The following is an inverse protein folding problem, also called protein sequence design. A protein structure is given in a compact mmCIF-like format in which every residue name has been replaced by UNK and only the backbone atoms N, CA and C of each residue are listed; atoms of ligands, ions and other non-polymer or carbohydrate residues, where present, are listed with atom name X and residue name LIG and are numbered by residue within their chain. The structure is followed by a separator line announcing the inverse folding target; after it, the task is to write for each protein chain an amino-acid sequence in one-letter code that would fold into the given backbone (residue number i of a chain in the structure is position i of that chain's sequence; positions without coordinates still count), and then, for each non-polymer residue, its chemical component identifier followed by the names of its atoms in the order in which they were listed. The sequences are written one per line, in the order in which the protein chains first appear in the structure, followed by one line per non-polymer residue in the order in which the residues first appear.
data_IF_538543933912
#
_entry.id   IF_538543933912
#
_cell.length_a   1.000
_cell.length_b   1.000
_cell.length_c   1.000
_cell.angle_alpha   90.00
_cell.angle_beta   90.00
_cell.angle_gamma   90.00
#
_symmetry.space_group_name_H-M   'P 1'
#
loop_
_entity.id
_entity.type
_entity.pdbx_description
1 polymer ?
#
# COMPACT_ATOMS: atom_id res chain seq x y z
N UNK A 1 4.10 25.09 13.69
CA UNK A 1 5.00 23.91 13.60
C UNK A 1 5.26 23.34 12.97
N UNK A 2 4.40 22.12 12.58
CA UNK A 2 3.72 21.25 12.10
C UNK A 2 2.96 21.79 10.91
N UNK A 3 1.80 22.43 11.35
CA UNK A 3 0.71 22.89 10.75
C UNK A 3 1.69 24.10 9.29
N UNK A 4 2.88 24.48 9.56
CA UNK A 4 3.29 25.41 8.78
C UNK A 4 3.91 24.76 7.83
N UNK A 5 5.01 23.56 8.26
CA UNK A 5 5.71 22.85 7.12
C UNK A 5 4.65 22.00 6.54
N UNK A 6 3.62 21.20 7.42
CA UNK A 6 2.65 20.87 6.54
C UNK A 6 2.00 21.22 5.21
N UNK A 7 1.69 22.78 5.38
CA UNK A 7 1.27 23.64 4.30
C UNK A 7 2.25 24.26 3.51
N UNK A 8 3.32 24.26 3.69
CA UNK A 8 4.59 24.73 2.55
C UNK A 8 5.02 23.62 1.92
N UNK A 9 4.96 22.10 2.50
CA UNK A 9 4.53 20.65 1.87
C UNK A 9 3.55 20.76 0.99
N UNK A 10 2.74 21.35 0.93
CA UNK A 10 1.20 20.78 0.33
C UNK A 10 0.67 19.66 1.34
N UNK A 11 0.69 19.23 2.41
CA UNK A 11 0.56 18.28 2.76
C UNK A 11 -1.22 18.44 2.80
N UNK A 12 -1.87 17.74 2.85
CA UNK A 12 -3.68 17.95 2.65
C UNK A 12 -3.94 17.12 4.16
N UNK A 13 -3.21 16.28 4.32
CA UNK A 13 -3.65 15.20 5.36
C UNK A 13 -4.50 15.61 6.47
N UNK A 14 -4.85 15.27 7.17
CA UNK A 14 -5.57 15.80 8.47
C UNK A 14 -5.06 15.58 9.48
N UNK A 15 -4.64 16.58 10.22
CA UNK A 15 -3.98 16.51 11.86
C UNK A 15 -4.58 16.11 12.35
N UNK A 16 -4.14 15.70 13.68
CA UNK A 16 -5.29 14.91 14.77
C UNK A 16 -4.40 15.51 16.09
N UNK A 17 -4.14 16.20 17.01
CA UNK A 17 -4.37 16.01 18.53
C UNK A 17 -4.68 15.49 19.04
N UNK A 18 -3.83 14.47 19.72
CA UNK A 18 -4.26 13.47 21.03
C UNK A 18 -3.63 13.67 22.07
N UNK A 19 -4.43 13.86 22.99
CA UNK A 19 -4.17 13.98 24.79
C UNK A 19 -4.31 12.91 24.93
N UNK A 20 -3.27 11.80 25.33
CA UNK A 20 -2.80 10.63 25.76
C UNK A 20 -3.22 10.09 27.23
N UNK A 21 -3.51 11.11 27.97
CA UNK A 21 -3.66 10.97 29.65
C UNK A 21 -5.37 10.50 29.24
N UNK A 22 -6.24 11.31 28.61
CA UNK A 22 -7.65 11.04 28.43
C UNK A 22 -7.73 9.86 27.07
N UNK A 23 -6.68 9.51 26.82
CA UNK A 23 -6.84 8.54 25.53
C UNK A 23 -6.01 7.19 25.20
N UNK A 24 -6.11 6.76 26.32
CA UNK A 24 -4.68 5.84 26.69
C UNK A 24 -4.50 5.15 25.53
N UNK A 25 -5.55 4.60 25.25
CA UNK A 25 -6.31 3.13 24.21
C UNK A 25 -5.31 3.72 22.84
N UNK A 26 -5.36 5.23 22.43
CA UNK A 26 -4.88 5.41 21.47
C UNK A 26 -3.14 5.19 21.15
N UNK A 27 -2.64 5.36 22.58
CA UNK A 27 -1.67 5.58 22.91
C UNK A 27 -0.78 3.86 22.59
N UNK A 28 -1.54 2.81 23.15
CA UNK A 28 -1.30 1.93 23.29
C UNK A 28 -1.31 0.68 21.87
N UNK A 29 -2.69 1.14 20.63
CA UNK A 29 -3.13 0.87 20.00
C UNK A 29 -2.01 0.98 19.17
N UNK A 30 -1.19 2.44 18.93
CA UNK A 30 -0.23 2.81 17.88
C UNK A 30 1.97 2.81 18.50
N UNK A 31 1.18 2.40 19.80
CA UNK A 31 2.68 1.86 20.37
C UNK A 31 3.57 3.36 21.01
N UNK A 32 3.24 4.33 21.25
CA UNK A 32 3.45 5.59 21.61
C UNK A 32 3.61 4.67 23.23
N UNK A 33 5.36 5.54 23.05
CA UNK A 33 6.14 4.74 24.63
C UNK A 33 6.82 6.24 25.42
N UNK A 34 6.64 7.30 24.61
CA UNK A 34 7.18 8.71 25.07
C UNK A 34 6.30 9.71 24.39
N UNK A 35 6.05 10.74 25.15
CA UNK A 35 5.21 12.02 24.02
C UNK A 35 6.24 13.30 24.19
N UNK A 36 6.16 14.37 23.55
CA UNK A 36 5.43 13.78 21.87
C UNK A 36 5.85 12.97 21.12
N UNK A 37 5.00 12.36 20.56
CA UNK A 37 5.16 11.70 19.45
C UNK A 37 4.30 11.43 18.14
N UNK A 38 4.75 11.57 16.90
CA UNK A 38 3.86 11.68 15.97
C UNK A 38 3.67 10.54 14.58
N UNK A 39 2.82 9.89 14.40
CA UNK A 39 2.34 8.89 14.06
C UNK A 39 1.77 9.50 12.55
N UNK A 40 2.18 8.42 11.46
CA UNK A 40 1.36 8.58 9.90
C UNK A 40 1.92 7.23 9.73
N UNK A 41 0.77 6.53 9.41
CA UNK A 41 0.70 4.89 9.07
C UNK A 41 1.59 4.12 9.65
N UNK A 42 2.98 3.67 9.13
CA UNK A 42 3.74 3.03 9.50
C UNK A 42 4.59 3.70 9.94
N UNK A 43 4.73 5.12 10.12
CA UNK A 43 6.11 5.84 10.28
C UNK A 43 5.37 6.53 11.64
N UNK A 44 6.76 6.56 12.32
CA UNK A 44 6.49 7.37 14.23
C UNK A 44 7.78 8.27 14.01
N UNK A 45 8.00 9.23 14.72
CA UNK A 45 8.60 10.14 14.96
C UNK A 45 8.46 10.27 16.67
N UNK A 46 9.43 10.30 17.38
CA UNK A 46 9.56 10.22 18.86
C UNK A 46 10.39 11.34 19.37
N UNK A 47 10.06 11.79 20.64
CA UNK A 47 10.94 12.79 21.00
C UNK A 47 10.16 14.34 20.27
N UNK A 48 11.11 15.34 20.93
CA UNK A 48 10.89 16.70 20.49
C UNK A 48 11.48 17.06 18.77
N UNK A 49 11.14 16.75 18.24
CA UNK A 49 11.85 16.81 16.96
C UNK A 49 11.73 18.43 16.37
N UNK A 50 12.87 18.51 15.77
CA UNK A 50 14.26 19.65 14.76
C UNK A 50 12.66 19.68 13.34
N UNK A 51 12.91 20.83 13.27
CA UNK A 51 12.04 21.44 11.97
C UNK A 51 12.98 20.30 10.56
N UNK A 52 14.11 19.85 10.30
CA UNK A 52 14.23 19.12 9.45
C UNK A 52 14.05 17.38 9.43
N UNK A 53 14.11 17.03 11.05
CA UNK A 53 12.94 16.08 11.13
C UNK A 53 11.78 15.98 10.81
N UNK A 54 10.62 17.10 11.05
CA UNK A 54 9.34 17.32 10.79
C UNK A 54 9.34 17.45 9.44
N UNK A 55 9.85 18.00 8.69
CA UNK A 55 10.30 17.83 6.55
C UNK A 55 10.58 16.36 6.45
N UNK A 56 11.77 15.53 7.00
CA UNK A 56 11.78 14.68 7.07
C UNK A 56 10.39 13.34 6.89
N UNK A 57 9.89 13.54 8.15
CA UNK A 57 8.39 12.81 8.24
C UNK A 57 7.65 12.97 7.90
N UNK A 58 6.95 14.72 7.18
CA UNK A 58 6.26 14.65 6.23
C UNK A 58 6.29 13.66 4.84
N UNK A 59 7.62 14.38 4.67
CA UNK A 59 8.05 14.08 3.13
C UNK A 59 7.61 12.05 3.13
N UNK A 60 8.09 11.38 4.04
CA UNK A 60 8.15 9.95 3.89
C UNK A 60 6.73 9.30 3.64
N UNK A 61 5.74 9.79 4.75
CA UNK A 61 4.36 10.29 4.79
C UNK A 61 3.68 10.07 3.30
N UNK A 62 3.84 11.07 2.76
CA UNK A 62 3.53 11.47 1.31
C UNK A 62 3.89 10.72 0.31
N UNK A 63 5.00 10.34 1.02
CA UNK A 63 5.68 8.92 -0.43
C UNK A 63 4.88 8.08 -0.30
N UNK A 64 4.54 7.47 1.36
CA UNK A 64 3.53 6.17 1.37
C UNK A 64 2.30 6.60 1.08
N UNK A 65 1.47 7.57 1.17
CA UNK A 65 0.20 8.00 0.51
C UNK A 65 -0.06 7.76 -1.09
N UNK A 66 1.40 8.65 -1.55
CA UNK A 66 0.94 8.39 -2.91
C UNK A 66 1.64 6.90 -3.71
N UNK A 67 2.34 5.62 -2.60
CA UNK A 67 2.75 4.62 -3.23
C UNK A 67 1.08 3.91 -3.15
N UNK A 68 0.44 4.10 -1.44
CA UNK A 68 -0.85 3.36 -1.45
C UNK A 68 -2.02 3.65 -2.89
N UNK A 69 -2.14 5.39 -3.18
CA UNK A 69 -3.10 5.21 -4.40
C UNK A 69 -2.40 4.91 -5.04
N UNK A 70 -1.38 4.66 -5.82
CA UNK A 70 -0.98 3.68 -6.97
C UNK A 70 -1.39 2.05 -7.08
N UNK A 71 -1.24 1.68 -6.07
CA UNK A 71 -0.96 0.50 -5.90
C UNK A 71 -2.82 -0.21 -5.82
N UNK A 72 -3.69 0.68 -5.51
CA UNK A 72 -5.13 1.06 -5.19
C UNK A 72 -5.55 1.26 -6.72
N UNK A 73 -5.09 1.66 -7.28
CA UNK A 73 -5.15 1.91 -8.59
C UNK A 73 -5.12 1.29 -9.98
N UNK A 74 -3.58 0.55 -9.61
CA UNK A 74 -3.00 -0.77 -9.95
C UNK A 74 -3.99 -1.98 -9.67
N UNK A 75 -4.37 -2.25 -9.00
CA UNK A 75 -5.50 -3.52 -7.70
C UNK A 75 -6.79 -3.08 -8.78
N UNK A 76 -7.24 -2.00 -8.95
CA UNK A 76 -8.67 -1.48 -9.51
C UNK A 76 -8.38 -2.44 -11.15
N UNK A 77 -7.23 -1.39 -12.03
CA UNK A 77 -7.01 -1.30 -13.54
C UNK A 77 -7.17 -3.21 -14.02
N UNK A 78 -6.43 -3.86 -12.83
CA UNK A 78 -6.26 -5.34 -13.07
C UNK A 78 -7.40 -5.96 -12.56
N UNK A 79 -7.93 -5.98 -11.91
CA UNK A 79 -9.91 -6.53 -11.90
C UNK A 79 -10.74 -6.32 -12.81
N UNK A 80 -10.51 -5.21 -13.74
CA UNK A 80 -11.26 -4.31 -14.55
C UNK A 80 -11.68 -4.95 -16.08
N UNK A 81 -9.45 -5.55 -15.82
CA UNK A 81 -9.71 -6.29 -16.84
C UNK A 81 -10.26 -7.44 -17.87
N UNK A 82 -11.13 -7.38 -19.23
CA UNK A 82 -11.86 -8.41 -19.37
C UNK A 82 -10.85 -9.55 -19.52
N UNK A 83 -11.15 -10.66 -19.05
CA UNK A 83 -10.48 -11.99 -19.10
C UNK A 83 -10.72 -12.72 -20.41
N UNK A 84 -10.18 -11.83 -21.54
CA UNK A 84 -9.90 -12.91 -22.83
C UNK A 84 -8.47 -13.85 -23.10
N UNK A 85 -8.99 -14.52 -22.08
CA UNK A 85 -7.61 -15.98 -21.92
C UNK A 85 -8.98 -17.06 -22.41
N UNK A 86 -8.93 -17.19 -23.73
CA UNK A 86 -9.61 -17.83 -24.63
C UNK A 86 -8.04 -19.36 -24.53
N UNK A 87 -8.66 -20.05 -23.36
CA UNK A 87 -7.93 -21.65 -23.60
C UNK A 87 -8.98 -22.22 -24.15
N UNK A 88 -8.29 -22.53 -25.13
CA UNK A 88 -8.71 -23.67 -26.34
C UNK A 88 -7.75 -24.91 -25.46
N UNK A 89 -8.38 -25.34 -24.34
CA UNK A 89 -7.52 -26.65 -24.06
C UNK A 89 -8.66 -27.73 -24.56
N UNK A 90 -8.39 -29.01 -25.01
CA UNK A 90 -8.79 -30.45 -24.91
C UNK A 90 -10.14 -30.61 -25.65
N UNK A 91 -9.93 -31.46 -26.61
CA UNK A 91 -10.01 -33.31 -26.48
C UNK A 91 -10.98 -33.86 -27.43
N UNK A 92 -10.69 -34.99 -27.98
CA UNK A 92 -11.12 -35.43 -28.87
C UNK A 92 -11.39 -35.81 -30.33
N UNK A 93 -10.69 -36.29 -31.05
CA UNK A 93 -11.54 -37.88 -31.48
C UNK A 93 -10.18 -38.80 -31.59
N UNK A 94 -9.64 -39.77 -30.92
CA UNK A 94 -9.21 -40.51 -31.58
C UNK A 94 -9.70 -41.53 -32.70
N UNK A 95 -9.23 -41.76 -33.33
CA UNK A 95 -8.96 -42.70 -34.57
C UNK A 95 -7.79 -43.70 -34.48
N UNK A 96 -8.36 -45.08 -34.31
CA UNK A 96 -7.69 -46.51 -34.29
C UNK A 96 -7.66 -47.08 -35.47
N UNK A 97 -5.87 -47.63 -35.77
CA UNK A 97 -5.72 -48.70 -36.93
C UNK A 97 -5.34 -48.75 -38.27
N UNK A 98 -5.16 -49.43 -39.05
CA UNK A 98 -4.24 -50.60 -38.24
C UNK A 98 -2.74 -50.37 -39.06
N UNK A 99 -1.56 -50.93 -38.13
CA UNK A 99 -0.68 -51.76 -39.21
C UNK A 99 -1.11 -52.88 -40.08
N UNK A 100 -0.49 -52.51 -41.11
CA UNK A 100 -0.44 -53.92 -42.25
C UNK A 100 0.83 -53.84 -43.09
N UNK A 101 1.80 -55.29 -42.89
CA UNK A 101 2.98 -55.78 -43.03
C UNK A 101 3.68 -55.38 -44.30
N UNK A 102 4.61 -55.12 -44.84
CA UNK A 102 5.26 -56.41 -45.66
C UNK A 102 5.95 -55.67 -47.38
N UNK A 103 6.86 -55.31 -47.60
CA UNK A 103 7.50 -55.89 -48.87
C UNK A 103 7.61 -55.10 -49.57
N UNK A 104 9.26 -54.81 -50.27
CA UNK A 104 9.62 -54.81 -51.13
C UNK A 104 11.03 -54.13 -51.03
#
# INVERSE_FOLDING_TARGET
MIEDESTDLGCREPLFEVNVEHHSHIAEAYGVLMVPTLVSRSNTLSGVPCQDDLRAFLLRSLTETIAERNEGRAAKAIRSAPRKFELRALLRTSVVKPLTASAK
#
